data_IF_242099256915
#
_entry.id   IF_242099256915
#
_cell.length_a   1.000
_cell.length_b   1.000
_cell.length_c   1.000
_cell.angle_alpha   90.00
_cell.angle_beta   90.00
_cell.angle_gamma   90.00
#
_symmetry.space_group_name_H-M   'P 1'
#
loop_
_entity.id
_entity.type
_entity.pdbx_description
1 polymer ?
#
# COMPACT_ATOMS: atom_id res chain seq x y z
N UNK A 1 -5.69 -6.12 0.19
CA UNK A 1 -5.75 -7.11 0.67
C UNK A 1 -5.14 -7.69 1.79
N UNK A 2 -5.60 -7.10 2.84
CA UNK A 2 -5.17 -6.91 4.26
C UNK A 2 -5.03 -7.95 5.46
N UNK A 3 -5.63 -9.58 4.68
CA UNK A 3 -5.58 -10.92 5.46
C UNK A 3 -5.90 -12.03 4.35
N UNK A 4 -5.27 -13.41 4.65
CA UNK A 4 -5.55 -14.11 3.82
C UNK A 4 -6.51 -14.80 4.86
N UNK A 5 -6.85 -14.99 6.18
CA UNK A 5 -7.73 -15.05 6.86
C UNK A 5 -8.83 -15.50 6.53
N UNK A 6 -10.06 -16.72 6.38
CA UNK A 6 -11.33 -15.81 6.03
C UNK A 6 -12.35 -15.26 7.14
N UNK A 7 -12.08 -15.54 8.14
CA UNK A 7 -13.01 -14.68 9.52
C UNK A 7 -12.16 -13.29 9.56
N UNK A 8 -10.71 -13.44 9.57
CA UNK A 8 -10.42 -11.91 9.68
C UNK A 8 -10.72 -11.22 8.76
N UNK A 9 -11.12 -11.40 6.93
CA UNK A 9 -11.13 -11.04 6.10
C UNK A 9 -12.75 -10.33 6.09
N UNK A 10 -13.50 -11.56 6.63
CA UNK A 10 -15.36 -10.89 6.48
C UNK A 10 -14.97 -9.89 7.65
N UNK A 11 -14.40 -9.96 8.89
CA UNK A 11 -14.64 -8.56 9.52
C UNK A 11 -13.71 -7.30 9.22
N UNK A 12 -12.69 -7.60 8.40
CA UNK A 12 -12.50 -6.43 8.02
C UNK A 12 -12.85 -5.78 6.72
N UNK A 13 -13.48 -6.29 6.09
CA UNK A 13 -14.15 -5.84 4.39
C UNK A 13 -15.65 -6.44 4.91
N UNK A 14 -15.83 -6.64 6.21
CA UNK A 14 -17.67 -6.46 6.60
C UNK A 14 -18.15 -7.33 5.41
N UNK A 15 -18.00 -8.20 4.83
CA UNK A 15 -18.07 -8.77 3.39
C UNK A 15 -17.73 -10.31 3.48
N UNK A 16 -18.05 -11.90 2.87
CA UNK A 16 -17.53 -12.97 2.28
C UNK A 16 -17.24 -12.39 0.68
N UNK A 17 -16.21 -13.47 0.85
CA UNK A 17 -15.60 -13.57 -0.98
C UNK A 17 -13.94 -13.42 -0.73
N UNK A 18 -13.30 -14.03 0.31
CA UNK A 18 -11.87 -14.13 0.07
C UNK A 18 -11.57 -14.88 -0.95
N UNK A 19 -12.45 -16.16 -1.63
CA UNK A 19 -11.81 -17.01 -2.40
C UNK A 19 -11.97 -16.02 -3.96
N UNK A 20 -12.97 -15.48 -3.96
CA UNK A 20 -13.04 -14.81 -5.07
C UNK A 20 -11.86 -13.75 -5.33
N UNK A 21 -11.44 -13.40 -4.62
CA UNK A 21 -9.88 -12.62 -4.34
C UNK A 21 -8.65 -13.36 -4.52
N UNK A 22 -9.24 -14.56 -4.50
CA UNK A 22 -7.74 -15.24 -4.83
C UNK A 22 -7.53 -15.93 -6.41
N UNK A 23 -9.05 -15.63 -6.77
CA UNK A 23 -9.85 -15.94 -8.16
C UNK A 23 -9.12 -14.99 -8.91
N UNK A 24 -9.65 -14.01 -8.57
CA UNK A 24 -8.70 -12.79 -9.32
C UNK A 24 -7.50 -12.15 -9.42
N UNK A 25 -6.84 -13.23 -8.24
CA UNK A 25 -5.29 -12.97 -8.35
C UNK A 25 -4.82 -13.78 -9.08
N UNK A 26 -5.12 -15.52 -9.40
CA UNK A 26 -4.82 -16.06 -10.24
C UNK A 26 -5.29 -15.72 -11.49
N UNK A 27 -6.42 -15.07 -11.93
CA UNK A 27 -6.52 -14.86 -13.14
C UNK A 27 -5.47 -13.66 -13.68
N UNK A 28 -5.56 -12.68 -12.90
CA UNK A 28 -4.41 -11.38 -13.30
C UNK A 28 -2.54 -12.31 -13.43
N UNK A 29 -2.51 -13.47 -12.47
CA UNK A 29 -1.43 -14.15 -12.68
C UNK A 29 -0.65 -14.42 -13.95
N UNK A 30 -2.29 -15.24 -14.59
CA UNK A 30 -2.32 -16.50 -15.84
C UNK A 30 -2.16 -15.54 -17.14
N UNK A 31 -2.22 -13.58 -17.00
CA UNK A 31 -2.61 -13.17 -18.18
C UNK A 31 -1.10 -12.01 -18.17
N UNK A 32 -0.33 -12.38 -19.43
CA UNK A 32 1.16 -12.38 -19.94
C UNK A 32 1.04 -10.86 -19.47
N UNK A 33 2.31 -10.13 -19.23
CA UNK A 33 2.76 -9.29 -19.33
C UNK A 33 2.33 -7.97 -17.59
N UNK A 34 1.40 -8.73 -17.13
CA UNK A 34 1.05 -7.93 -15.97
C UNK A 34 2.14 -8.03 -15.33
N UNK A 35 2.57 -7.08 -14.45
CA UNK A 35 2.84 -7.14 -12.94
C UNK A 35 1.96 -7.02 -11.77
N UNK A 36 2.04 -8.21 -10.78
CA UNK A 36 0.95 -7.73 -9.94
C UNK A 36 1.38 -7.42 -8.66
N UNK A 37 1.11 -6.84 -8.24
CA UNK A 37 1.13 -5.87 -6.73
C UNK A 37 -0.22 -5.89 -5.59
N UNK A 38 0.70 -6.67 -4.08
CA UNK A 38 -0.77 -6.32 -3.39
C UNK A 38 -0.32 -5.52 -2.38
N UNK A 39 -1.06 -4.47 -1.50
CA UNK A 39 -1.16 -3.77 -1.30
C UNK A 39 -2.04 -3.96 0.52
N UNK A 40 -1.49 -4.27 1.40
CA UNK A 40 -2.03 -4.48 2.80
C UNK A 40 -1.48 -3.33 4.18
N UNK A 41 -2.84 -2.86 4.53
CA UNK A 41 -2.66 -1.69 5.46
C UNK A 41 -3.11 -2.64 6.60
N UNK A 42 -2.02 -2.55 7.45
CA UNK A 42 -1.67 -3.16 8.71
C UNK A 42 -2.76 -2.83 10.12
N UNK A 43 -3.88 -3.40 10.07
CA UNK A 43 -5.30 -3.10 10.53
C UNK A 43 -5.30 -4.26 11.51
N UNK A 44 -4.56 -5.64 11.18
CA UNK A 44 -4.38 -6.56 12.22
C UNK A 44 -3.48 -6.63 12.69
N UNK A 45 -3.02 -6.96 14.23
CA UNK A 45 -1.64 -6.99 14.77
C UNK A 45 -1.20 -8.30 14.63
N UNK A 46 -1.43 -9.47 14.58
CA UNK A 46 -1.54 -10.77 14.74
C UNK A 46 -0.83 -11.00 13.65
N UNK A 47 0.78 -11.09 14.08
CA UNK A 47 1.58 -11.79 13.23
C UNK A 47 1.98 -12.48 12.16
N UNK A 48 0.90 -14.01 12.61
CA UNK A 48 0.22 -14.88 11.71
C UNK A 48 0.26 -14.09 10.52
N UNK A 49 -1.05 -13.01 10.69
CA UNK A 49 -1.41 -12.22 9.37
C UNK A 49 -0.18 -11.90 8.49
N UNK A 50 0.82 -11.00 8.84
CA UNK A 50 1.72 -10.74 8.18
C UNK A 50 2.91 -11.83 7.80
N UNK A 51 2.79 -12.92 8.56
CA UNK A 51 3.56 -13.87 7.58
C UNK A 51 2.47 -14.39 6.53
N UNK A 52 1.01 -14.92 6.61
CA UNK A 52 0.00 -15.27 5.90
C UNK A 52 0.25 -14.37 4.04
N UNK A 53 -0.01 -13.31 4.97
CA UNK A 53 0.07 -11.84 3.57
C UNK A 53 1.54 -11.84 2.94
N UNK A 54 2.56 -12.01 3.67
CA UNK A 54 3.84 -12.07 3.09
C UNK A 54 4.40 -13.87 2.23
N UNK A 55 3.42 -14.28 2.98
CA UNK A 55 3.47 -15.88 2.22
C UNK A 55 3.19 -15.67 0.75
N UNK A 56 1.96 -15.04 0.35
CA UNK A 56 1.71 -15.10 -0.75
C UNK A 56 3.11 -14.30 -2.08
N UNK A 57 3.87 -13.70 -1.68
CA UNK A 57 5.17 -13.34 -2.04
C UNK A 57 5.86 -14.58 -2.31
N UNK A 58 6.11 -15.60 -1.19
CA UNK A 58 6.75 -17.16 -1.40
C UNK A 58 6.26 -17.69 -2.48
N UNK A 59 4.67 -17.53 -2.46
CA UNK A 59 4.00 -18.99 -3.40
C UNK A 59 3.79 -17.93 -4.94
N UNK A 60 4.02 -16.63 -4.73
CA UNK A 60 3.24 -16.42 -6.38
C UNK A 60 4.83 -15.37 -6.72
N UNK A 61 4.75 -15.17 -8.18
CA UNK A 61 6.12 -14.01 -8.72
C UNK A 61 5.24 -12.12 -8.48
N UNK A 62 4.60 -12.24 -7.36
CA UNK A 62 4.27 -10.83 -6.97
C UNK A 62 4.56 -10.46 -5.86
N UNK A 63 4.54 -9.29 -5.76
CA UNK A 63 5.13 -7.95 -4.90
C UNK A 63 4.12 -7.77 -3.86
N UNK A 64 4.25 -7.51 -2.71
CA UNK A 64 3.88 -7.72 -1.20
C UNK A 64 3.98 -6.42 -0.68
N UNK A 65 3.26 -5.35 -0.72
CA UNK A 65 3.26 -4.30 0.49
C UNK A 65 2.67 -3.77 1.25
N UNK A 66 3.07 -3.75 2.58
CA UNK A 66 2.95 -2.97 3.95
C UNK A 66 2.68 -1.30 3.59
N UNK A 67 1.78 -0.94 3.98
CA UNK A 67 1.25 0.45 3.73
C UNK A 67 0.96 0.82 5.43
N UNK A 68 2.00 1.89 5.83
CA UNK A 68 1.74 2.41 7.49
C UNK A 68 0.64 3.02 7.39
N UNK A 69 -0.67 2.36 8.34
CA UNK A 69 -1.65 3.39 8.74
C UNK A 69 -1.35 4.75 8.81
N UNK A 70 -1.91 5.62 8.33
CA UNK A 70 -1.97 7.36 8.42
C UNK A 70 -3.19 7.36 9.19
N UNK A 71 -2.89 8.66 10.23
CA UNK A 71 -3.99 9.26 11.01
C UNK A 71 -4.79 9.94 10.60
N UNK A 72 -5.37 9.30 9.46
CA UNK A 72 -6.19 10.31 8.95
C UNK A 72 -8.35 9.13 9.53
N UNK A 73 -8.72 10.42 9.68
CA UNK A 73 -10.30 9.88 9.88
C UNK A 73 -10.07 8.67 10.66
N UNK A 74 -10.77 7.75 10.59
CA UNK A 74 -10.80 6.37 10.73
C UNK A 74 -9.39 5.77 11.14
N UNK A 75 -8.42 6.24 10.60
CA UNK A 75 -7.36 5.81 10.96
C UNK A 75 -6.76 5.58 11.86
N UNK A 76 -7.09 6.55 12.57
CA UNK A 76 -6.44 6.99 14.20
C UNK A 76 -7.05 6.32 15.24
N UNK A 77 -7.96 5.48 14.78
CA UNK A 77 -8.37 4.72 15.78
C UNK A 77 -7.71 3.12 15.42
N UNK A 78 -7.13 2.70 14.72
CA UNK A 78 -6.27 1.57 14.44
C UNK A 78 -5.09 1.89 15.45
N UNK A 79 -4.56 0.44 15.82
CA UNK A 79 -3.08 0.57 16.33
C UNK A 79 -1.92 0.68 15.11
N UNK A 80 -1.16 1.34 15.19
CA UNK A 80 -0.45 1.88 14.25
C UNK A 80 0.88 0.58 14.58
N UNK A 81 1.34 -0.15 13.66
CA UNK A 81 2.10 -0.97 13.06
C UNK A 81 3.45 -0.30 12.40
N UNK A 82 4.76 -0.14 12.60
CA UNK A 82 5.70 0.42 11.97
C UNK A 82 6.83 -0.93 11.11
N UNK A 83 7.17 -0.47 10.39
CA UNK A 83 8.13 -1.37 9.04
C UNK A 83 9.09 -2.35 10.13
N UNK A 84 9.54 -1.53 11.02
CA UNK A 84 10.65 -2.13 11.77
C UNK A 84 10.25 -3.34 12.18
N UNK A 85 9.24 -3.49 13.22
CA UNK A 85 8.08 -4.26 13.43
C UNK A 85 8.06 -5.31 12.79
N UNK A 86 6.81 -5.25 11.49
CA UNK A 86 6.67 -5.74 10.85
C UNK A 86 7.69 -7.04 10.27
N UNK A 87 8.98 -6.18 9.85
CA UNK A 87 10.14 -6.84 9.50
C UNK A 87 10.90 -7.78 10.01
N UNK A 88 10.63 -7.33 11.71
CA UNK A 88 11.46 -8.16 12.70
C UNK A 88 10.41 -9.99 12.54
N UNK A 89 9.06 -9.78 12.55
CA UNK A 89 8.19 -10.62 12.77
C UNK A 89 8.63 -11.61 11.41
N UNK A 90 8.77 -10.82 10.10
CA UNK A 90 8.91 -12.01 8.87
C UNK A 90 10.14 -12.31 9.03
N UNK A 91 11.74 -11.66 8.95
CA UNK A 91 12.79 -12.31 9.48
C UNK A 91 12.43 -13.59 10.31
N UNK A 92 12.17 -13.11 11.57
CA UNK A 92 11.82 -14.51 12.29
C UNK A 92 11.35 -15.61 11.33
N UNK A 93 10.16 -15.26 10.93
CA UNK A 93 9.25 -16.65 10.21
C UNK A 93 10.40 -16.82 8.84
N UNK A 94 10.78 -16.11 8.08
CA UNK A 94 11.58 -16.79 6.53
C UNK A 94 12.56 -16.44 6.33
N UNK A 95 13.34 -15.91 7.38
CA UNK A 95 14.55 -15.74 7.43
C UNK A 95 15.05 -14.01 7.28
N UNK A 96 16.12 -13.92 6.39
CA UNK A 96 17.25 -12.63 6.60
C UNK A 96 16.45 -11.73 5.33
N UNK A 97 15.85 -10.53 5.54
CA UNK A 97 15.51 -9.82 4.34
C UNK A 97 16.78 -8.71 4.05
N UNK A 98 16.76 -8.81 2.34
CA UNK A 98 18.04 -7.94 1.68
C UNK A 98 17.70 -6.93 1.50
N UNK A 99 17.81 -5.63 1.40
CA UNK A 99 17.40 -4.25 0.98
C UNK A 99 17.58 -4.65 -0.87
N UNK A 100 16.35 -4.23 -1.97
CA UNK A 100 16.57 -4.08 -3.27
C UNK A 100 16.74 -2.77 -3.68
N UNK A 101 18.02 -2.34 -4.57
CA UNK A 101 17.94 -1.22 -5.27
C UNK A 101 17.02 -0.83 -6.38
N UNK A 102 16.66 -2.07 -6.94
CA UNK A 102 15.74 -1.93 -8.20
C UNK A 102 14.23 -1.11 -7.66
N UNK A 103 13.40 -0.08 -8.66
CA UNK A 103 12.11 0.49 -8.63
C UNK A 103 11.35 -0.45 -9.25
N UNK A 104 10.00 -0.77 -8.66
CA UNK A 104 9.03 -1.50 -9.03
C UNK A 104 7.94 -0.81 -9.49
N UNK A 105 8.29 0.17 -10.21
CA UNK A 105 6.99 1.54 -10.21
C UNK A 105 7.51 3.12 -9.60
N UNK A 106 6.30 4.01 -9.58
CA UNK A 106 6.75 5.26 -9.30
C UNK A 106 6.81 5.46 -7.91
N UNK A 107 6.41 4.69 -7.31
CA UNK A 107 5.96 4.53 -5.66
C UNK A 107 7.27 4.87 -4.68
N UNK A 108 6.60 5.27 -3.11
CA UNK A 108 7.92 5.65 -2.37
C UNK A 108 8.35 4.33 -1.51
N UNK A 109 7.85 3.46 -2.59
CA UNK A 109 7.68 1.61 -1.74
C UNK A 109 9.82 1.32 -1.85
N UNK A 110 10.26 0.72 -0.33
CA UNK A 110 11.06 0.18 -0.62
C UNK A 110 11.41 -1.50 -0.29
N UNK A 111 12.36 -1.87 -1.09
CA UNK A 111 11.93 -3.63 -1.46
C UNK A 111 12.89 -3.90 -0.89
N UNK A 112 12.10 -5.54 -0.13
CA UNK A 112 13.45 -6.17 0.57
C UNK A 112 13.01 -7.78 -0.63
N UNK A 113 14.30 -8.19 -0.78
CA UNK A 113 13.87 -9.67 -1.10
C UNK A 113 14.75 -11.00 0.08
N UNK A 114 13.59 -11.84 0.45
CA UNK A 114 13.63 -13.48 1.16
C UNK A 114 14.43 -14.30 0.28
N UNK A 115 15.27 -15.34 0.94
CA UNK A 115 15.51 -16.54 0.01
C UNK A 115 14.80 -17.16 -0.18
N UNK A 116 14.34 -17.83 -1.31
CA UNK A 116 13.54 -18.53 -1.50
C UNK A 116 11.74 -18.25 -2.02
N UNK A 117 11.72 -16.67 -2.11
CA UNK A 117 10.57 -16.20 -2.47
C UNK A 117 10.30 -15.40 -3.84
N UNK A 118 9.39 -15.38 -5.00
CA UNK A 118 9.43 -15.50 -5.76
C UNK A 118 8.95 -14.03 -6.34
N UNK A 119 8.71 -13.40 -5.17
CA UNK A 119 8.04 -12.13 -5.20
C UNK A 119 8.91 -11.54 -4.10
N UNK A 120 8.53 -9.89 -4.20
CA UNK A 120 9.59 -8.98 -2.85
C UNK A 120 8.45 -8.80 -2.40
N UNK A 121 9.21 -8.09 -0.90
CA UNK A 121 8.30 -7.63 0.20
C UNK A 121 8.68 -6.23 0.03
N UNK A 122 7.28 -5.57 -0.02
CA UNK A 122 7.81 -3.75 0.23
C UNK A 122 7.22 -3.17 1.60
N UNK A 123 7.77 -2.24 1.32
CA UNK A 123 7.18 -1.32 2.62
C UNK A 123 6.83 0.64 1.98
N UNK A 124 5.80 0.92 2.55
CA UNK A 124 5.29 2.18 1.87
C UNK A 124 5.01 2.98 3.28
N UNK A 125 6.23 3.33 4.43
CA UNK A 125 6.20 4.34 5.52
C UNK A 125 6.43 5.64 5.61
N UNK A 126 5.08 5.72 5.53
CA UNK A 126 4.25 7.57 5.49
C UNK A 126 4.50 8.00 6.57
N UNK A 127 4.99 7.55 7.85
CA UNK A 127 4.98 7.63 9.20
C UNK A 127 6.13 7.80 9.70
N UNK A 128 7.13 6.56 9.64
CA UNK A 128 8.53 6.81 10.45
C UNK A 128 9.63 6.83 9.13
N UNK A 129 9.45 6.36 7.77
CA UNK A 129 10.57 7.66 7.34
C UNK A 129 9.84 8.03 5.54
N UNK A 130 9.70 8.90 6.13
CA UNK A 130 9.06 10.26 5.19
C UNK A 130 9.41 10.59 4.63
N UNK A 131 8.82 10.65 3.16
CA UNK A 131 9.46 10.30 1.78
C UNK A 131 8.73 11.77 1.28
N UNK A 132 8.36 12.79 2.02
CA UNK A 132 7.67 13.65 1.69
C UNK A 132 8.45 14.57 0.55
N UNK A 133 10.10 14.86 0.76
CA UNK A 133 10.40 15.19 -0.36
C UNK A 133 10.62 14.84 -1.86
N UNK A 134 10.42 13.44 -1.79
CA UNK A 134 10.49 12.75 -3.20
C UNK A 134 8.75 12.36 -3.73
N UNK A 135 7.92 12.77 -2.69
CA UNK A 135 6.48 12.59 -3.24
C UNK A 135 5.80 13.11 -5.00
N UNK A 136 5.53 12.86 -5.62
CA UNK A 136 5.09 13.19 -6.70
C UNK A 136 3.28 12.84 -6.39
N UNK A 137 2.92 12.49 -5.67
CA UNK A 137 1.55 12.22 -5.61
C UNK A 137 0.66 13.76 -5.79
N UNK A 138 -0.36 13.67 -6.35
CA UNK A 138 -1.53 14.99 -6.36
C UNK A 138 -2.73 14.54 -5.98
N UNK A 139 -3.58 15.12 -5.52
CA UNK A 139 -5.35 14.36 -5.39
C UNK A 139 -6.16 15.37 -6.08
N UNK A 140 -6.99 15.13 -7.10
CA UNK A 140 -8.35 15.55 -7.08
C UNK A 140 -9.48 15.56 -6.74
N UNK A 141 -10.27 16.14 -5.60
CA UNK A 141 -11.47 15.94 -5.28
C UNK A 141 -12.17 15.77 -6.57
N UNK A 142 -13.60 15.48 -5.83
CA UNK A 142 -14.67 15.44 -6.45
C UNK A 142 -15.21 16.64 -6.77
N UNK A 143 -14.82 17.97 -5.77
CA UNK A 143 -15.51 19.26 -5.70
C UNK A 143 -14.56 20.26 -6.76
N UNK A 144 -13.49 19.42 -6.97
CA UNK A 144 -12.22 20.25 -8.05
C UNK A 144 -11.05 20.97 -7.00
N UNK A 145 -10.62 20.26 -6.02
CA UNK A 145 -9.96 20.74 -5.07
C UNK A 145 -8.51 19.93 -5.29
N UNK A 146 -7.44 20.45 -5.54
CA UNK A 146 -6.57 20.33 -5.93
C UNK A 146 -5.42 20.08 -4.31
N UNK A 147 -5.32 19.11 -3.76
CA UNK A 147 -4.19 18.03 -2.92
C UNK A 147 -3.12 17.58 -2.91
N UNK A 148 -1.61 18.51 -2.61
CA UNK A 148 -0.50 17.64 -2.65
C UNK A 148 -0.39 16.92 -1.68
N UNK A 149 -1.19 16.19 -0.62
CA UNK A 149 -0.94 15.83 0.12
C UNK A 149 -2.27 15.34 0.92
N UNK A 150 -2.41 13.92 0.96
CA UNK A 150 -3.44 12.88 1.72
C UNK A 150 -3.66 13.49 3.21
N UNK A 151 -2.87 13.57 3.58
CA UNK A 151 -3.16 14.30 5.21
C UNK A 151 -3.19 15.69 5.62
N UNK A 152 -2.87 16.10 4.83
CA UNK A 152 -3.00 18.20 4.60
C UNK A 152 -4.46 18.45 4.30
N UNK A 153 -4.60 19.17 4.72
CA UNK A 153 -5.87 20.37 4.07
C UNK A 153 -5.65 21.09 2.66
N UNK A 154 -4.00 21.51 2.82
CA UNK A 154 -3.74 22.71 2.13
C UNK A 154 -4.18 21.84 0.70
N UNK A 155 -4.21 23.61 -0.17
CA UNK A 155 -4.10 22.71 -1.59
C UNK A 155 -4.94 24.24 -2.88
N UNK A 156 -4.94 23.50 -3.54
CA UNK A 156 -5.67 24.77 -4.54
C UNK A 156 -7.46 24.34 -5.23
N UNK A 157 -8.14 25.40 -5.09
CA UNK A 157 -9.01 25.28 -5.75
C UNK A 157 -9.19 25.53 -6.94
N UNK A 158 -8.85 24.83 -7.76
CA UNK A 158 -9.59 24.78 -9.41
C UNK A 158 -10.27 24.80 -9.66
N UNK A 159 -11.91 24.13 -9.85
CA UNK A 159 -13.13 24.91 -9.71
C UNK A 159 -13.37 26.47 -9.53
N UNK A 160 -13.31 26.58 -8.17
CA UNK A 160 -12.95 27.97 -8.16
C UNK A 160 -12.62 29.45 -9.15
N UNK A 161 -10.90 29.07 -9.52
CA UNK A 161 -10.53 29.61 -10.17
C UNK A 161 -11.02 29.48 -11.53
N UNK A 162 -11.34 28.41 -12.20
CA UNK A 162 -11.94 27.89 -13.74
C UNK A 162 -12.87 28.72 -13.60
N UNK A 163 -13.94 28.42 -12.86
CA UNK A 163 -15.47 29.26 -12.81
C UNK A 163 -15.35 30.88 -12.78
N UNK A 164 -14.07 31.54 -12.10
CA UNK A 164 -13.61 32.60 -11.83
C UNK A 164 -13.23 33.55 -13.35
N UNK A 165 -13.08 32.27 -14.23
CA UNK A 165 -12.58 33.26 -15.17
C UNK A 165 -10.54 33.11 -15.78
N UNK A 166 -10.29 32.18 -14.71
CA UNK A 166 -8.84 32.57 -14.85
C UNK A 166 -8.39 31.61 -16.52
N UNK A 167 -7.36 31.98 -16.75
CA UNK A 167 -6.63 31.55 -17.51
C UNK A 167 -6.12 30.31 -17.87
N UNK A 168 -5.65 29.38 -18.79
CA UNK A 168 -4.37 28.05 -18.77
C UNK A 168 -3.64 28.43 -18.24
N UNK A 169 -2.98 29.94 -18.13
CA UNK A 169 -1.46 30.47 -17.88
C UNK A 169 -1.60 30.62 -16.28
N UNK A 170 -2.99 30.89 -15.91
CA UNK A 170 -2.53 31.23 -14.33
C UNK A 170 -3.28 30.26 -13.37
N UNK A 171 -3.90 28.84 -14.26
CA UNK A 171 -3.72 27.56 -13.61
C UNK A 171 -2.61 26.96 -13.31
N UNK A 172 -1.54 27.03 -14.24
CA UNK A 172 0.21 26.17 -14.09
C UNK A 172 0.65 26.98 -12.72
#
# INVERSE_FOLDING_TARGET
>A
LDTVDPELFKKVARRDGLDKVFEGIEAALAHPGLSLKINSVPVIKEKENFIGIAGLAQKYPIHVRFIEMMPIGFGKQFPFQDEESIKAVLEEAYGPMHAVNERYGNGPCHYYEIAGFKGKIGFISAMTHKFCSQCNRVRLTSEGFMKGCLQYQKGTDLRGLMRGGCTDEQLK
#
